data_IF_863233185678
#
_entry.id   IF_863233185678
#
_cell.length_a   1.000
_cell.length_b   1.000
_cell.length_c   1.000
_cell.angle_alpha   90.00
_cell.angle_beta   90.00
_cell.angle_gamma   90.00
#
_symmetry.space_group_name_H-M   'P 1'
#
loop_
_entity.id
_entity.type
_entity.pdbx_description
1 polymer ?
#
# COMPACT_ATOMS: atom_id res chain seq x y z
N UNK A 1 31.18 -21.03 12.83
CA UNK A 1 30.29 -21.20 11.31
C UNK A 1 29.07 -20.41 11.47
N UNK A 2 28.67 -19.52 11.31
CA UNK A 2 27.21 -18.79 11.20
C UNK A 2 26.30 -19.40 10.38
N UNK A 3 25.45 -20.53 10.99
CA UNK A 3 24.58 -20.82 10.11
C UNK A 3 23.77 -19.73 9.72
N UNK A 4 23.41 -20.35 7.71
CA UNK A 4 22.32 -19.53 7.22
C UNK A 4 20.45 -19.16 8.04
N UNK A 5 20.78 -17.72 8.46
CA UNK A 5 19.13 -17.93 9.15
C UNK A 5 18.95 -17.88 7.66
N UNK A 6 17.63 -18.69 8.40
CA UNK A 6 16.76 -19.14 7.86
C UNK A 6 15.43 -18.34 7.67
N UNK A 7 15.55 -17.25 6.67
CA UNK A 7 14.67 -16.38 6.36
C UNK A 7 13.59 -17.14 5.34
N UNK A 8 12.79 -17.30 6.00
CA UNK A 8 11.33 -18.28 5.90
C UNK A 8 10.73 -17.62 4.70
N UNK A 9 9.88 -17.91 3.59
CA UNK A 9 9.93 -17.68 2.03
C UNK A 9 9.32 -16.06 2.14
N UNK A 10 9.93 -15.12 1.18
CA UNK A 10 9.82 -13.87 1.41
C UNK A 10 8.38 -13.53 1.55
N UNK A 11 7.74 -12.94 2.36
CA UNK A 11 6.60 -12.35 2.62
C UNK A 11 5.96 -11.83 1.90
N UNK A 12 4.84 -11.87 1.62
CA UNK A 12 4.22 -11.47 0.09
C UNK A 12 3.51 -10.14 0.97
N UNK A 13 2.84 -8.90 -0.24
CA UNK A 13 2.16 -8.14 0.16
C UNK A 13 0.87 -8.36 0.56
N UNK A 14 0.24 -9.54 0.47
CA UNK A 14 -1.16 -9.81 0.92
C UNK A 14 -0.49 -10.60 2.31
N UNK A 15 0.53 -11.70 2.63
CA UNK A 15 0.73 -11.50 3.91
C UNK A 15 0.95 -10.58 4.75
N UNK A 16 1.72 -9.55 4.63
CA UNK A 16 1.52 -8.42 5.48
C UNK A 16 0.35 -7.63 5.01
N UNK A 17 -0.43 -7.52 4.42
CA UNK A 17 -1.99 -6.90 4.95
C UNK A 17 -2.22 -7.45 5.56
N UNK A 18 -2.89 -8.71 5.67
CA UNK A 18 -3.57 -10.13 6.84
C UNK A 18 -3.00 -9.67 8.09
N UNK A 19 -1.27 -9.53 8.02
CA UNK A 19 -0.29 -9.45 9.36
C UNK A 19 -0.94 -7.92 9.90
N UNK A 20 -1.41 -6.58 9.10
CA UNK A 20 -1.07 -5.62 9.73
C UNK A 20 -2.98 -5.39 9.93
N UNK A 21 -3.53 -6.52 10.18
CA UNK A 21 -4.95 -6.79 11.11
C UNK A 21 -5.98 -6.66 9.96
N UNK A 22 -5.96 -6.49 8.21
CA UNK A 22 -6.51 -6.57 6.88
C UNK A 22 -6.97 -8.07 6.96
N UNK A 23 -7.74 -8.52 7.20
CA UNK A 23 -7.54 -10.12 6.87
C UNK A 23 -8.80 -10.74 5.47
N UNK A 24 -9.59 -9.82 4.55
CA UNK A 24 -10.45 -10.34 3.85
C UNK A 24 -10.17 -8.78 3.20
N UNK A 25 -9.50 -9.23 1.78
CA UNK A 25 -9.36 -8.10 1.09
C UNK A 25 -9.87 -8.67 -0.43
N UNK A 26 -10.50 -7.96 -0.99
CA UNK A 26 -11.19 -8.62 -2.36
C UNK A 26 -10.58 -8.31 -3.41
N UNK A 27 -9.64 -9.24 -4.15
CA UNK A 27 -8.61 -9.38 -4.72
C UNK A 27 -8.99 -9.52 -5.96
N UNK A 28 -10.11 -8.55 -7.01
CA UNK A 28 -10.64 -9.27 -8.30
C UNK A 28 -10.01 -8.20 -9.47
N UNK A 29 -8.73 -7.33 -9.33
CA UNK A 29 -8.46 -6.66 -10.39
C UNK A 29 -6.86 -7.45 -11.04
N UNK A 30 -6.65 -6.85 -12.13
CA UNK A 30 -5.12 -7.35 -12.16
C UNK A 30 -4.14 -6.60 -11.93
N UNK A 31 -4.36 -5.54 -11.45
CA UNK A 31 -3.58 -4.64 -10.57
C UNK A 31 -3.33 -5.32 -9.41
N UNK A 32 -4.14 -5.71 -8.37
CA UNK A 32 -4.61 -6.24 -6.86
C UNK A 32 -3.68 -7.29 -6.90
N UNK A 33 -4.35 -8.10 -8.26
CA UNK A 33 -3.24 -9.48 -8.52
C UNK A 33 -1.73 -9.43 -8.32
N UNK A 34 -1.21 -8.74 -9.24
CA UNK A 34 0.16 -8.52 -9.29
C UNK A 34 0.32 -7.30 -8.02
N UNK A 35 -0.14 -6.84 -7.33
CA UNK A 35 0.38 -6.17 -6.12
C UNK A 35 0.38 -6.93 -4.64
N UNK A 36 -0.78 -7.93 -4.91
CA UNK A 36 -0.87 -9.09 -3.78
C UNK A 36 1.07 -9.60 -3.61
N UNK A 37 1.48 -10.49 -5.15
CA UNK A 37 2.39 -11.32 -5.34
C UNK A 37 3.85 -10.69 -5.21
N UNK A 38 4.18 -9.18 -4.98
CA UNK A 38 5.44 -8.88 -4.66
C UNK A 38 5.52 -8.78 -3.11
N UNK A 39 6.97 -8.69 -3.20
CA UNK A 39 7.40 -9.13 -1.69
C UNK A 39 6.83 -7.43 -0.86
N UNK A 40 6.31 -8.22 0.00
CA UNK A 40 6.10 -7.01 1.69
C UNK A 40 7.20 -6.23 2.20
N UNK A 41 7.03 -5.31 1.82
CA UNK A 41 7.72 -4.46 2.78
C UNK A 41 8.09 -3.92 4.14
N UNK A 42 6.67 -3.77 4.44
CA UNK A 42 6.41 -3.15 5.44
C UNK A 42 4.58 -3.08 6.10
N UNK A 43 4.56 -3.16 7.45
CA UNK A 43 2.78 -3.30 8.02
C UNK A 43 2.69 -1.77 7.70
N UNK A 44 0.84 -1.78 7.01
CA UNK A 44 0.30 -0.84 6.75
C UNK A 44 -0.16 -0.30 8.81
N UNK A 45 0.54 0.91 8.64
CA UNK A 45 -0.22 1.50 10.25
C UNK A 45 -1.68 2.12 9.69
N UNK A 46 -2.45 2.40 10.34
CA UNK A 46 -3.48 3.65 10.14
C UNK A 46 -3.25 4.70 10.83
N UNK A 47 -3.09 6.21 10.34
CA UNK A 47 -2.94 7.19 11.02
C UNK A 47 -4.14 7.39 12.48
N UNK A 48 -5.26 6.66 11.58
CA UNK A 48 -6.79 6.61 12.14
C UNK A 48 -6.97 5.55 13.09
N UNK A 49 -6.47 4.51 14.08
CA UNK A 49 -6.88 3.23 14.22
C UNK A 49 -8.19 2.82 14.43
N UNK A 50 -9.45 3.59 14.68
CA UNK A 50 -10.69 3.78 15.15
C UNK A 50 -11.34 4.00 13.54
N UNK A 51 -10.89 4.13 12.20
CA UNK A 51 -11.44 4.35 11.24
C UNK A 51 -11.53 2.62 10.39
N UNK A 52 -12.71 2.38 9.92
CA UNK A 52 -12.99 1.73 9.31
C UNK A 52 -12.55 1.86 8.32
N UNK A 53 -11.54 0.86 7.18
CA UNK A 53 -11.69 0.86 6.01
C UNK A 53 -12.51 0.34 5.15
N UNK A 54 -13.23 0.56 3.67
CA UNK A 54 -13.80 0.02 2.98
C UNK A 54 -12.71 -1.33 2.28
N UNK A 55 -12.15 -1.99 2.16
CA UNK A 55 -11.56 -2.84 1.88
C UNK A 55 -12.47 -3.94 0.65
N UNK A 56 -13.48 -3.80 0.09
CA UNK A 56 -14.01 -4.33 -0.32
C UNK A 56 -14.10 -3.57 -2.02
N UNK A 57 -13.74 -2.20 -2.19
CA UNK A 57 -13.81 -1.65 -2.82
C UNK A 57 -12.31 -1.63 -3.48
N UNK A 58 -12.30 -1.37 -4.95
CA UNK A 58 -11.26 -2.28 -5.46
C UNK A 58 -9.90 -1.40 -5.50
N UNK A 59 -9.86 0.05 -5.55
CA UNK A 59 -9.40 0.69 -5.40
C UNK A 59 -8.77 1.27 -3.99
N UNK A 60 -9.83 0.59 -2.92
CA UNK A 60 -8.38 0.58 -1.88
C UNK A 60 -7.72 -0.32 -1.24
N UNK A 61 -8.58 -1.66 -2.26
CA UNK A 61 -7.12 -2.89 -2.13
C UNK A 61 -6.17 -2.54 -2.56
N UNK A 62 -6.44 -2.18 -3.89
CA UNK A 62 -4.81 -1.89 -4.44
C UNK A 62 -4.10 -0.97 -4.11
N UNK A 63 -4.87 0.08 -3.00
CA UNK A 63 -4.11 0.75 -2.36
C UNK A 63 -4.00 0.45 -1.01
N UNK A 64 -3.85 -0.08 -0.45
CA UNK A 64 -3.34 -1.12 0.75
C UNK A 64 -2.74 -2.26 0.29
N UNK A 65 -2.44 -3.17 -0.36
CA UNK A 65 -1.35 -3.95 -1.11
C UNK A 65 0.02 -2.98 -1.90
N UNK A 66 -0.11 -1.40 -2.08
CA UNK A 66 0.73 -1.03 -2.89
C UNK A 66 1.67 -0.12 -1.49
N UNK A 67 0.79 0.27 -0.63
CA UNK A 67 1.27 0.71 0.34
C UNK A 67 2.55 -0.54 1.13
N UNK A 68 2.04 -1.35 1.34
CA UNK A 68 2.85 -2.54 2.09
C UNK A 68 3.85 -3.17 1.26
N UNK A 69 3.70 -3.12 -0.17
CA UNK A 69 4.91 -3.61 -0.96
C UNK A 69 5.53 -2.48 -1.78
N UNK A 70 5.05 -1.09 -1.70
CA UNK A 70 6.03 -0.24 -2.20
C UNK A 70 6.75 0.27 -1.73
N UNK A 71 7.69 1.59 -2.38
CA UNK A 71 9.21 2.35 -1.75
C UNK A 71 8.39 3.35 -1.05
N UNK A 72 9.05 4.17 -0.07
CA UNK A 72 8.58 5.48 0.34
C UNK A 72 9.01 6.06 -0.26
N UNK A 73 8.39 7.39 -0.83
CA UNK A 73 8.43 8.41 -1.52
C UNK A 73 9.97 9.42 -0.77
N UNK A 74 10.88 10.11 -1.16
CA UNK A 74 12.06 10.67 -0.83
C UNK A 74 11.69 11.94 -0.35
N UNK A 75 10.21 12.44 -0.16
CA UNK A 75 9.24 13.54 0.36
C UNK A 75 7.86 13.08 0.15
N UNK A 76 6.95 13.51 1.13
CA UNK A 76 5.61 13.07 1.08
C UNK A 76 4.94 13.61 0.02
N UNK A 77 3.82 13.53 -0.51
CA UNK A 77 2.92 14.62 -1.95
C UNK A 77 1.88 15.44 -0.82
N UNK A 78 1.53 16.57 -1.49
CA UNK A 78 1.26 17.38 -0.87
C UNK A 78 0.31 17.40 -0.10
N UNK A 79 -0.82 16.27 -0.77
CA UNK A 79 -1.73 15.58 -0.05
C UNK A 79 -1.43 14.63 1.11
N UNK A 80 -0.26 13.89 0.84
CA UNK A 80 -0.04 13.04 2.52
C UNK A 80 0.73 14.31 3.39
N UNK A 81 1.31 14.96 3.00
CA UNK A 81 2.14 16.07 3.95
C UNK A 81 0.71 16.94 5.19
N UNK A 82 -0.89 16.83 4.41
CA UNK A 82 -1.86 17.29 4.72
C UNK A 82 -2.38 16.10 5.61
N UNK A 83 -2.04 15.68 6.08
CA UNK A 83 -2.31 14.36 6.68
C UNK A 83 -3.38 13.56 5.70
N UNK A 84 -3.61 13.68 4.58
CA UNK A 84 -4.78 12.78 3.57
C UNK A 84 -4.58 11.66 3.60
N UNK A 85 -4.98 10.11 3.54
CA UNK A 85 -4.94 9.09 3.12
C UNK A 85 -4.99 8.22 4.38
N UNK A 86 -5.40 6.85 4.65
CA UNK A 86 -5.49 5.83 6.00
C UNK A 86 -4.73 5.93 6.51
N UNK A 87 -3.06 5.66 5.89
CA UNK A 87 -2.09 5.43 6.23
C UNK A 87 -1.03 6.23 6.78
N UNK A 88 0.11 5.86 7.57
CA UNK A 88 1.04 6.98 7.74
C UNK A 88 2.48 6.62 6.61
N UNK A 89 3.00 7.42 6.31
CA UNK A 89 3.95 7.48 5.16
C UNK A 89 3.58 7.86 3.93
N UNK A 90 3.98 7.73 2.76
CA UNK A 90 3.94 8.41 1.64
C UNK A 90 4.38 6.98 0.42
N UNK A 91 3.57 6.22 0.44
CA UNK A 91 4.28 5.12 -0.79
C UNK A 91 3.86 5.08 -1.95
N UNK A 92 4.75 4.97 -2.76
CA UNK A 92 4.27 4.78 -4.27
C UNK A 92 5.23 3.41 -4.81
N UNK A 93 4.77 2.91 -6.14
CA UNK A 93 5.05 1.77 -6.78
C UNK A 93 5.32 2.60 -8.13
N UNK A 94 6.65 2.28 -8.56
CA UNK A 94 6.87 2.67 -9.82
C UNK A 94 6.34 1.90 -11.10
N UNK A 95 5.53 2.89 -11.95
CA UNK A 95 4.67 2.41 -12.79
C UNK A 95 3.61 1.89 -12.93
N UNK A 96 2.94 2.22 -12.24
CA UNK A 96 1.58 1.91 -11.30
C UNK A 96 0.78 2.90 -10.58
N UNK A 97 -0.58 2.89 -10.67
CA UNK A 97 -1.19 4.05 -10.12
C UNK A 97 -1.26 5.94 -10.80
N UNK A 98 -0.70 5.59 -11.94
CA UNK A 98 -0.35 6.91 -12.55
C UNK A 98 0.57 7.86 -12.21
N UNK A 99 1.61 7.07 -11.00
CA UNK A 99 2.17 7.96 -10.63
C UNK A 99 2.14 8.30 -9.07
N UNK A 100 0.91 7.89 -8.95
CA UNK A 100 0.32 8.74 -7.37
C UNK A 100 0.61 7.47 -6.38
N UNK A 101 0.84 8.02 -5.20
CA UNK A 101 1.14 7.26 -3.77
C UNK A 101 0.02 6.18 -3.14
N UNK A 102 0.24 5.42 -2.82
CA UNK A 102 -1.09 4.73 -2.34
C UNK A 102 -2.11 5.30 -1.31
N UNK A 103 -1.46 6.13 -0.46
CA UNK A 103 -2.87 6.97 0.16
C UNK A 103 -3.56 8.35 -0.51
N UNK A 104 -2.99 8.22 -1.66
CA UNK A 104 -4.18 9.00 -2.76
C UNK A 104 -5.05 8.09 -3.62
N UNK A 105 -4.52 7.21 -3.87
CA UNK A 105 -5.13 5.87 -4.66
C UNK A 105 -6.50 5.69 -3.83
N UNK A 106 -5.76 5.24 -2.98
CA UNK A 106 -7.16 5.33 -1.91
C UNK A 106 -8.57 6.23 -2.19
N UNK A 107 -9.59 5.27 -1.98
CA UNK A 107 -10.76 5.98 -2.42
C UNK A 107 -10.58 6.81 -4.30
N UNK A 108 -10.07 6.14 -4.86
CA UNK A 108 -9.83 6.39 -6.25
C UNK A 108 -9.66 7.98 -6.55
N UNK A 109 -8.78 8.17 -5.60
CA UNK A 109 -8.60 9.88 -5.26
C UNK A 109 -7.14 10.40 -5.86
N UNK A 110 -6.38 9.50 -6.63
CA UNK A 110 -4.92 8.91 -7.75
C UNK A 110 -4.87 10.18 -8.13
N UNK A 111 -6.20 11.63 -8.54
CA UNK A 111 -5.39 12.72 -9.54
C UNK A 111 -5.02 13.73 -8.17
N UNK A 112 -5.21 13.26 -7.06
CA UNK A 112 -5.17 14.15 -5.82
C UNK A 112 -3.80 14.50 -5.80
N UNK A 113 -3.19 13.47 -5.60
CA UNK A 113 -1.53 13.18 -5.46
C UNK A 113 -0.77 13.97 -6.42
N UNK A 114 0.10 14.93 -6.09
CA UNK A 114 1.09 16.21 -6.58
C UNK A 114 2.09 15.17 -7.52
N UNK A 115 1.78 13.48 -7.39
CA UNK A 115 3.26 12.84 -8.12
C UNK A 115 2.29 12.25 -9.31
N UNK A 116 0.76 12.25 -9.49
CA UNK A 116 0.00 12.24 -10.46
C UNK A 116 0.47 12.51 -11.95
N UNK A 117 1.06 11.66 -12.98
CA UNK A 117 1.43 12.75 -14.06
C UNK A 117 3.09 12.71 -14.13
N UNK A 118 3.63 12.94 -13.34
CA UNK A 118 5.25 13.19 -13.38
C UNK A 118 5.71 11.19 -13.47
#
# INVERSE_FOLDING_TARGET
MEAPMDAGPPRTAIDLSKESGYPALLIDSALAKRLADNTGVRLAVQRRQDQGLNLKRRSNVEALLAHVSGQEAHSQCKSCHKGYGPWNGCIVVSGQMCGSCANCWFNASGSRCSFHGT
#
